data_IF_847703670727
#
_entry.id   IF_847703670727
#
_cell.length_a   1.000
_cell.length_b   1.000
_cell.length_c   1.000
_cell.angle_alpha   90.00
_cell.angle_beta   90.00
_cell.angle_gamma   90.00
#
_symmetry.space_group_name_H-M   'P 1'
#
loop_
_entity.id
_entity.type
_entity.pdbx_description
1 polymer ?
#
# COMPACT_ATOMS: atom_id res chain seq x y z
N UNK A 1 18.91 3.00 28.37
CA UNK A 1 17.16 3.11 27.89
C UNK A 1 17.26 2.85 26.71
N UNK A 2 18.27 3.56 25.38
CA UNK A 2 17.88 3.64 24.23
C UNK A 2 18.21 2.54 23.52
N UNK A 3 19.26 1.54 24.22
CA UNK A 3 19.52 0.19 23.89
C UNK A 3 18.14 -0.87 24.04
N UNK A 4 17.55 -0.76 24.78
CA UNK A 4 16.05 -1.35 24.94
C UNK A 4 15.31 -1.07 23.53
N UNK A 5 14.70 0.12 23.73
CA UNK A 5 13.86 0.94 22.27
C UNK A 5 14.45 0.48 21.19
N UNK A 6 15.67 0.72 20.88
CA UNK A 6 16.48 -0.01 19.56
C UNK A 6 16.12 -1.09 19.38
N UNK A 7 15.87 -2.37 20.25
CA UNK A 7 15.52 -3.71 20.15
C UNK A 7 14.17 -3.88 19.99
N UNK A 8 13.19 -3.09 20.79
CA UNK A 8 12.03 -3.39 20.54
C UNK A 8 11.65 -2.67 19.22
N UNK A 9 12.13 -1.72 18.77
CA UNK A 9 11.94 -0.70 17.51
C UNK A 9 12.16 -1.93 16.32
N UNK A 10 13.36 -2.56 16.66
CA UNK A 10 13.75 -3.53 15.44
C UNK A 10 12.85 -4.78 15.34
N UNK A 11 12.24 -5.35 16.76
CA UNK A 11 11.58 -6.31 17.11
C UNK A 11 9.74 -6.38 16.32
N UNK A 12 9.84 -5.09 16.19
CA UNK A 12 8.37 -4.51 15.86
C UNK A 12 8.39 -4.64 14.25
N UNK A 13 9.31 -3.59 13.47
CA UNK A 13 10.06 -3.53 11.99
C UNK A 13 9.75 -5.06 11.70
N UNK A 14 10.43 -6.00 12.15
CA UNK A 14 10.84 -7.15 11.99
C UNK A 14 9.09 -8.03 11.78
N UNK A 15 8.43 -7.89 12.58
CA UNK A 15 6.70 -8.18 12.59
C UNK A 15 6.20 -7.85 11.62
N UNK A 16 6.50 -6.69 11.20
CA UNK A 16 6.02 -5.83 10.53
C UNK A 16 6.03 -5.90 8.87
N UNK A 17 7.63 -6.31 8.76
CA UNK A 17 7.87 -7.10 7.11
C UNK A 17 7.24 -8.11 7.50
N UNK A 18 7.25 -8.79 8.02
CA UNK A 18 6.86 -10.61 8.12
C UNK A 18 5.30 -10.53 7.34
N UNK A 19 4.21 -9.46 8.19
CA UNK A 19 3.22 -9.53 7.85
C UNK A 19 2.44 -8.88 6.44
N UNK A 20 3.46 -8.05 6.23
CA UNK A 20 3.55 -7.51 4.93
C UNK A 20 4.12 -8.12 3.73
N UNK A 21 5.11 -9.48 4.27
CA UNK A 21 5.36 -10.50 3.29
C UNK A 21 3.88 -11.58 3.54
N UNK A 22 3.28 -11.95 3.96
CA UNK A 22 2.15 -12.65 4.56
C UNK A 22 0.75 -12.30 4.21
N UNK A 23 0.76 -11.15 4.12
CA UNK A 23 -0.51 -10.48 3.74
C UNK A 23 -0.95 -9.64 2.38
N UNK A 24 -1.66 -9.89 1.77
CA UNK A 24 -1.94 -8.97 0.52
C UNK A 24 -2.91 -7.92 0.72
N UNK A 25 -2.49 -6.49 1.12
CA UNK A 25 -3.31 -5.60 1.54
C UNK A 25 -3.99 -4.70 -0.01
N UNK A 26 -5.10 -4.28 0.52
CA UNK A 26 -5.85 -3.17 -0.96
C UNK A 26 -5.47 -1.89 -0.68
N UNK A 27 -5.14 -1.23 -1.84
CA UNK A 27 -4.75 0.38 -1.36
C UNK A 27 -6.01 1.05 -2.06
N UNK A 28 -6.82 1.61 -1.55
CA UNK A 28 -7.97 2.54 -1.53
C UNK A 28 -7.96 3.33 -3.26
N UNK A 29 -6.78 3.66 -3.22
CA UNK A 29 -6.73 4.53 -4.32
C UNK A 29 -6.72 3.90 -5.46
N UNK A 30 -6.29 3.09 -5.46
CA UNK A 30 -5.48 1.45 -6.74
C UNK A 30 -6.55 0.30 -7.23
N UNK A 31 -6.50 -0.09 -6.06
CA UNK A 31 -7.45 -1.51 -5.92
C UNK A 31 -8.78 -1.46 -5.89
N UNK A 32 -9.61 -1.54 -6.80
CA UNK A 32 -11.25 -1.52 -6.88
C UNK A 32 -11.58 -2.85 -5.86
N UNK A 33 -12.14 -2.20 -4.81
CA UNK A 33 -12.67 -3.20 -3.84
C UNK A 33 -13.81 -2.49 -2.88
N UNK A 34 -15.16 -3.20 -2.52
CA UNK A 34 -16.04 -2.49 -2.00
C UNK A 34 -15.77 -3.21 -0.02
N UNK A 35 -16.26 -3.16 0.56
CA UNK A 35 -16.60 -3.38 1.92
C UNK A 35 -17.91 -4.14 2.35
N UNK A 36 -18.49 -5.26 3.02
CA UNK A 36 -19.78 -5.94 2.89
C UNK A 36 -19.87 -5.79 4.63
N UNK A 37 -21.20 -5.99 4.85
CA UNK A 37 -21.02 -5.97 5.90
C UNK A 37 -21.21 -7.18 6.64
N UNK A 38 -20.93 -7.71 8.01
CA UNK A 38 -20.39 -8.95 8.52
C UNK A 38 -21.80 -9.55 8.61
N UNK A 39 -23.01 -9.60 8.28
CA UNK A 39 -24.40 -10.05 8.23
C UNK A 39 -24.33 -10.54 7.41
N UNK A 40 -23.68 -10.29 6.24
CA UNK A 40 -23.60 -11.38 4.25
C UNK A 40 -22.66 -12.37 4.90
N UNK A 41 -21.75 -12.96 6.03
CA UNK A 41 -21.12 -13.36 6.27
C UNK A 41 -21.64 -14.14 7.16
N UNK A 42 -22.50 -14.72 7.41
CA UNK A 42 -22.92 -15.46 7.68
C UNK A 42 -24.40 -16.55 7.25
N UNK A 43 -24.97 -17.48 7.35
CA UNK A 43 -25.84 -18.72 6.45
C UNK A 43 -25.11 -19.82 5.40
N UNK A 44 -25.80 -19.35 5.01
CA UNK A 44 -25.12 -20.92 3.77
C UNK A 44 -24.51 -20.37 2.78
N UNK A 45 -24.44 -19.14 1.91
CA UNK A 45 -24.02 -18.38 0.76
C UNK A 45 -23.41 -17.19 1.35
N UNK A 46 -22.30 -17.94 2.33
CA UNK A 46 -21.37 -16.62 3.11
C UNK A 46 -20.72 -16.23 1.77
N UNK A 47 -20.45 -14.84 1.71
CA UNK A 47 -19.51 -13.74 1.43
C UNK A 47 -17.90 -13.56 1.84
N UNK A 48 -17.34 -14.16 1.40
CA UNK A 48 -15.76 -13.71 1.87
C UNK A 48 -15.01 -12.86 1.28
N UNK A 49 -13.73 -12.35 2.02
CA UNK A 49 -12.79 -11.85 1.90
C UNK A 49 -11.94 -12.26 0.21
N UNK A 50 -11.92 -11.20 -1.03
CA UNK A 50 -12.02 -12.29 -2.05
C UNK A 50 -12.51 -12.40 -2.87
N UNK A 51 -13.81 -12.34 -2.78
CA UNK A 51 -14.90 -12.68 -3.74
C UNK A 51 -15.02 -11.56 -4.68
N UNK A 52 -15.02 -11.94 -6.16
CA UNK A 52 -15.70 -11.21 -7.39
C UNK A 52 -17.30 -11.03 -7.10
N UNK A 53 -17.32 -9.13 -7.15
CA UNK A 53 -18.22 -8.18 -7.08
C UNK A 53 -18.33 -7.37 -8.14
N UNK A 54 -19.39 -7.26 -8.31
CA UNK A 54 -19.85 -6.24 -9.48
C UNK A 54 -20.57 -4.83 -9.14
N UNK A 55 -19.93 -3.22 -9.08
CA UNK A 55 -20.77 -2.60 -9.06
C UNK A 55 -21.22 -1.63 -10.03
N UNK A 56 -22.52 -1.47 -9.65
CA UNK A 56 -23.53 -1.44 -10.98
C UNK A 56 -23.67 0.20 -10.91
N UNK A 57 -23.15 1.30 -11.75
CA UNK A 57 -23.72 2.32 -11.58
C UNK A 57 -24.06 3.30 -12.75
N UNK A 58 -25.60 3.77 -13.14
CA UNK A 58 -25.75 4.30 -14.47
C UNK A 58 -25.69 3.25 -15.65
N UNK A 59 -24.81 3.39 -16.59
CA UNK A 59 -25.03 2.44 -17.41
C UNK A 59 -23.62 1.51 -17.75
N UNK A 60 -22.60 1.98 -16.69
CA UNK A 60 -21.40 1.14 -16.24
C UNK A 60 -21.57 0.05 -15.68
N UNK A 61 -20.66 -1.14 -15.27
CA UNK A 61 -20.43 -1.85 -14.42
C UNK A 61 -18.99 -1.86 -14.22
N UNK A 62 -18.62 -1.49 -13.14
CA UNK A 62 -17.49 -2.20 -12.48
C UNK A 62 -16.72 -2.91 -12.11
N UNK A 63 -16.06 -3.78 -11.79
CA UNK A 63 -15.49 -5.01 -11.55
C UNK A 63 -15.11 -5.04 -10.36
N UNK A 64 -15.00 -5.59 -9.44
CA UNK A 64 -14.36 -5.00 -7.85
C UNK A 64 -14.20 -6.44 -7.54
N UNK A 65 -13.31 -6.57 -6.07
CA UNK A 65 -13.45 -7.75 -5.07
C UNK A 65 -14.26 -7.10 -3.86
N UNK A 66 -14.27 -8.14 -2.99
CA UNK A 66 -15.02 -8.21 -1.54
C UNK A 66 -13.55 -7.70 -0.71
N UNK A 67 -13.23 -6.57 -0.23
CA UNK A 67 -11.79 -6.17 0.59
C UNK A 67 -11.58 -6.75 1.97
N UNK A 68 -13.09 -5.99 2.36
CA UNK A 68 -13.13 -6.27 3.57
C UNK A 68 -14.19 -6.61 4.18
N UNK A 69 -14.43 -7.00 5.53
CA UNK A 69 -15.87 -7.49 6.47
C UNK A 69 -16.04 -5.95 7.25
N UNK A 70 -17.16 -5.01 6.66
CA UNK A 70 -17.28 -4.15 7.70
C UNK A 70 -18.89 -4.27 9.02
N UNK A 71 -18.59 -3.28 9.87
CA UNK A 71 -19.86 -3.53 10.92
C UNK A 71 -21.09 -3.67 10.40
N UNK A 72 -22.26 -4.29 11.00
CA UNK A 72 -23.78 -4.55 10.24
C UNK A 72 -24.33 -3.34 10.20
N UNK A 73 -24.22 -2.02 10.79
CA UNK A 73 -25.05 -1.20 10.36
C UNK A 73 -24.55 -0.46 9.84
N UNK A 74 -23.33 -0.59 8.99
CA UNK A 74 -23.11 -0.12 7.39
C UNK A 74 -22.94 -0.42 6.39
N UNK A 75 -23.25 -0.03 5.21
CA UNK A 75 -23.57 -0.78 3.69
C UNK A 75 -22.75 0.66 2.82
N UNK A 76 -22.46 0.42 1.53
CA UNK A 76 -21.76 0.96 0.99
C UNK A 76 -20.36 1.67 0.64
N UNK A 77 -19.42 0.98 1.30
CA UNK A 77 -18.60 1.26 1.57
C UNK A 77 -17.57 1.00 0.46
N UNK A 78 -16.62 1.90 -0.69
CA UNK A 78 -15.53 1.47 -1.32
C UNK A 78 -14.60 2.18 -1.65
N UNK A 79 -13.55 1.46 -2.40
CA UNK A 79 -12.34 1.95 -2.81
C UNK A 79 -12.49 3.30 -3.23
N UNK A 80 -11.44 4.22 -2.95
CA UNK A 80 -11.33 5.37 -3.20
C UNK A 80 -11.54 5.59 -5.07
N UNK A 81 -10.85 4.23 -5.25
CA UNK A 81 -10.34 4.01 -6.93
C UNK A 81 -12.08 4.35 -8.00
N UNK A 82 -12.88 3.31 -6.96
CA UNK A 82 -14.45 3.52 -7.51
C UNK A 82 -15.11 4.63 -7.13
N UNK A 83 -15.05 5.13 -6.15
CA UNK A 83 -15.92 6.77 -5.47
C UNK A 83 -15.32 7.26 -7.18
N UNK A 84 -13.88 7.66 -7.41
CA UNK A 84 -13.43 8.40 -8.23
C UNK A 84 -13.28 8.48 -9.21
N UNK A 85 -13.90 6.91 -10.04
CA UNK A 85 -14.19 6.83 -11.51
C UNK A 85 -15.54 7.04 -11.44
N UNK A 86 -16.68 7.02 -10.63
CA UNK A 86 -18.06 7.44 -10.74
C UNK A 86 -18.19 9.08 -10.07
N UNK A 87 -17.30 10.03 -9.73
CA UNK A 87 -16.91 11.31 -9.05
C UNK A 87 -15.93 11.55 -9.08
N UNK A 88 -15.26 12.37 -10.19
CA UNK A 88 -14.31 12.98 -9.88
C UNK A 88 -13.33 13.70 -8.52
N UNK A 89 -14.75 14.47 -7.99
CA UNK A 89 -14.59 15.19 -6.65
C UNK A 89 -14.72 14.13 -5.43
N UNK A 90 -15.17 13.05 -5.51
CA UNK A 90 -14.86 12.17 -4.30
C UNK A 90 -13.19 11.98 -3.48
N UNK A 91 -13.37 12.18 -2.35
CA UNK A 91 -12.65 12.12 -1.35
C UNK A 91 -12.84 11.10 0.20
N UNK A 92 -11.96 10.94 0.96
CA UNK A 92 -12.46 9.76 2.12
C UNK A 92 -13.54 10.75 3.14
N UNK A 93 -13.60 11.99 2.64
CA UNK A 93 -14.94 12.83 3.22
C UNK A 93 -15.96 13.35 2.62
N UNK A 94 -15.49 13.47 1.17
CA UNK A 94 -16.80 13.73 0.04
C UNK A 94 -17.16 12.49 -0.98
N UNK A 95 -18.24 11.41 -0.59
CA UNK A 95 -19.10 10.58 -0.96
C UNK A 95 -19.46 10.79 -2.17
N UNK A 96 -19.35 9.95 -3.36
CA UNK A 96 -19.63 9.82 -4.65
C UNK A 96 -20.77 9.74 -5.15
N UNK A 97 -21.66 9.73 -4.06
CA UNK A 97 -23.35 9.00 -4.21
C UNK A 97 -24.12 9.38 -3.25
N UNK A 98 -25.38 9.56 -3.04
CA UNK A 98 -25.53 10.25 -2.05
C UNK A 98 -26.85 9.39 -2.05
N UNK A 99 -27.79 9.34 -2.80
CA UNK A 99 -28.69 8.22 -3.61
C UNK A 99 -28.75 6.65 -3.66
N UNK A 100 -29.98 6.16 -3.50
CA UNK A 100 -29.72 4.70 -3.85
C UNK A 100 -29.48 3.93 -5.16
N UNK A 101 -29.11 4.53 -5.75
CA UNK A 101 -28.43 4.14 -7.30
C UNK A 101 -27.29 3.45 -7.45
N UNK A 102 -26.57 3.03 -6.71
CA UNK A 102 -25.65 2.01 -6.40
C UNK A 102 -25.98 0.35 -6.12
N UNK A 103 -25.92 -0.29 -7.11
CA UNK A 103 -26.21 -1.69 -6.82
C UNK A 103 -25.17 -2.88 -6.71
N UNK A 104 -24.80 -3.45 -5.35
CA UNK A 104 -23.80 -4.53 -5.29
C UNK A 104 -24.06 -5.84 -5.87
N UNK A 105 -23.56 -6.71 -6.97
CA UNK A 105 -24.04 -7.89 -7.16
C UNK A 105 -22.44 -8.59 -6.95
N UNK A 106 -22.53 -9.45 -5.55
CA UNK A 106 -21.17 -10.37 -5.14
C UNK A 106 -21.50 -11.89 -5.91
N UNK A 107 -20.39 -12.39 -5.98
CA UNK A 107 -20.72 -13.58 -6.55
C UNK A 107 -19.84 -14.55 -5.47
N UNK A 108 -20.60 -15.12 -4.14
CA UNK A 108 -19.74 -15.64 -3.38
C UNK A 108 -19.08 -16.99 -3.64
N UNK A 109 -17.92 -17.33 -2.90
CA UNK A 109 -17.13 -18.34 -3.20
C UNK A 109 -16.57 -18.44 -4.29
N UNK A 110 -16.13 -17.29 -5.14
CA UNK A 110 -15.24 -16.95 -6.03
C UNK A 110 -13.67 -16.55 -5.91
N UNK A 111 -14.02 -16.45 -4.26
CA UNK A 111 -12.02 -16.16 -3.80
C UNK A 111 -11.22 -16.98 -4.27
N UNK A 112 -10.22 -16.35 -4.99
CA UNK A 112 -9.37 -17.17 -5.16
C UNK A 112 -8.02 -17.09 -4.53
N UNK A 113 -7.02 -18.35 -4.31
CA UNK A 113 -6.41 -18.52 -3.11
C UNK A 113 -5.22 -19.19 -4.46
N UNK A 114 -3.61 -18.97 -3.41
CA UNK A 114 -3.57 -18.34 -2.54
C UNK A 114 -3.67 -16.70 -2.95
N UNK A 115 -3.74 -15.73 -1.79
CA UNK A 115 -4.38 -14.60 -2.25
C UNK A 115 -3.03 -13.75 -2.38
N UNK A 116 -2.90 -12.77 -3.52
CA UNK A 116 -2.22 -12.17 -3.93
C UNK A 116 -2.84 -10.85 -3.79
N UNK A 117 -1.77 -9.23 -4.81
CA UNK A 117 -2.16 -8.08 -5.39
C UNK A 117 -3.32 -9.02 -6.65
N UNK A 118 -4.06 -7.68 -6.35
CA UNK A 118 -5.15 -7.78 -7.58
C UNK A 118 -5.10 -7.89 -8.74
N UNK A 119 -5.08 -8.94 -9.54
CA UNK A 119 -4.98 -8.63 -11.04
C UNK A 119 -5.77 -7.80 -12.12
N UNK A 120 -5.66 -6.68 -12.53
CA UNK A 120 -7.67 -5.99 -13.29
C UNK A 120 -7.44 -6.64 -14.76
N UNK A 121 -6.40 -7.36 -15.17
CA UNK A 121 -6.79 -8.14 -16.40
C UNK A 121 -7.93 -9.13 -16.25
N UNK A 122 -7.15 -9.81 -15.27
CA UNK A 122 -8.11 -11.44 -14.49
C UNK A 122 -9.16 -10.66 -13.92
N UNK A 123 -9.16 -9.97 -12.93
CA UNK A 123 -10.74 -9.18 -12.37
C UNK A 123 -11.94 -9.39 -13.81
N UNK A 124 -11.23 -8.42 -14.32
CA UNK A 124 -12.19 -7.95 -15.69
C UNK A 124 -12.74 -8.92 -16.23
N UNK A 125 -11.76 -9.90 -17.01
CA UNK A 125 -11.99 -11.59 -17.53
C UNK A 125 -12.86 -12.40 -16.67
N UNK A 126 -12.62 -13.08 -15.37
CA UNK A 126 -13.38 -13.31 -14.31
C UNK A 126 -14.76 -13.05 -13.92
N UNK A 127 -14.53 -11.28 -13.96
CA UNK A 127 -16.47 -10.77 -13.77
C UNK A 127 -17.00 -10.89 -15.26
N UNK A 128 -16.80 -10.65 -15.96
CA UNK A 128 -16.93 -10.67 -17.66
C UNK A 128 -17.97 -12.16 -17.92
N UNK A 129 -16.72 -13.00 -17.31
CA UNK A 129 -17.51 -14.51 -17.65
C UNK A 129 -18.33 -14.94 -16.44
N UNK A 130 -18.60 -14.19 -15.26
CA UNK A 130 -19.57 -14.65 -14.31
C UNK A 130 -21.23 -13.68 -14.82
N UNK A 131 -20.68 -12.60 -15.41
CA UNK A 131 -21.75 -11.53 -16.01
C UNK A 131 -22.78 -12.27 -17.20
N UNK A 132 -21.97 -13.08 -18.07
CA UNK A 132 -22.39 -13.89 -19.04
C UNK A 132 -23.44 -15.19 -18.68
N UNK A 133 -22.60 -15.72 -17.41
CA UNK A 133 -23.03 -16.89 -16.81
C UNK A 133 -24.67 -16.78 -16.24
N UNK A 134 -24.44 -15.50 -15.78
CA UNK A 134 -25.98 -14.96 -15.10
C UNK A 134 -26.90 -14.66 -16.33
N UNK A 135 -26.52 -14.28 -17.69
CA UNK A 135 -27.44 -14.09 -18.91
C UNK A 135 -26.91 -13.06 -19.59
N UNK A 136 -25.73 -12.47 -18.74
CA UNK A 136 -25.09 -11.30 -19.63
C UNK A 136 -25.52 -10.23 -19.67
N UNK A 137 -24.65 -9.12 -19.89
CA UNK A 137 -25.32 -7.31 -19.57
C UNK A 137 -25.21 -7.05 -20.89
N UNK A 138 -26.13 -6.22 -20.14
CA UNK A 138 -26.73 -4.60 -22.12
C UNK A 138 -25.52 -3.62 -21.72
N UNK A 139 -24.90 -3.77 -20.25
CA UNK A 139 -24.28 -2.55 -19.78
C UNK A 139 -22.60 -3.07 -20.22
N UNK A 140 -22.07 -1.32 -20.13
CA UNK A 140 -20.52 -1.40 -20.47
C UNK A 140 -19.90 -1.89 -19.21
N UNK A 141 -18.95 -3.46 -19.05
CA UNK A 141 -17.69 -3.54 -18.42
C UNK A 141 -16.81 -3.00 -18.12
N UNK A 142 -16.41 -1.87 -17.32
CA UNK A 142 -15.73 -1.20 -17.50
C UNK A 142 -13.80 -2.00 -17.26
N UNK A 143 -13.51 -1.50 -18.10
CA UNK A 143 -11.84 -1.85 -17.86
C UNK A 143 -11.03 -1.05 -17.03
N UNK A 144 -10.15 -1.43 -15.50
CA UNK A 144 -9.49 -0.79 -14.85
C UNK A 144 -7.87 -0.91 -15.71
N UNK A 145 -7.62 0.53 -15.41
CA UNK A 145 -6.20 0.87 -16.25
C UNK A 145 -5.33 0.52 -15.01
N UNK A 146 -3.87 -0.12 -15.45
CA UNK A 146 -2.80 -0.20 -14.24
C UNK A 146 -2.00 0.98 -14.12
N UNK A 147 -2.45 1.56 -13.03
CA UNK A 147 -1.51 3.09 -12.15
C UNK A 147 -0.33 2.48 -11.78
N UNK A 148 -0.14 1.57 -10.82
CA UNK A 148 1.05 1.01 -10.56
C UNK A 148 2.44 1.07 -11.17
N UNK A 149 3.56 1.87 -11.03
CA UNK A 149 4.79 1.95 -11.73
C UNK A 149 5.16 0.61 -11.55
N UNK A 150 6.17 0.18 -12.01
CA UNK A 150 7.12 -1.27 -12.54
C UNK A 150 7.62 -0.69 -10.85
N UNK A 151 7.94 -1.98 -10.26
CA UNK A 151 8.97 -1.74 -9.27
C UNK A 151 10.78 -1.54 -10.09
N UNK A 152 10.91 -0.51 -9.23
CA UNK A 152 12.54 -0.11 -9.68
C UNK A 152 13.92 -1.42 -9.84
N UNK A 153 14.24 -1.75 -11.13
CA UNK A 153 14.57 -2.83 -11.14
C UNK A 153 16.02 -2.75 -10.67
N UNK A 154 16.14 -4.01 -9.73
CA UNK A 154 17.12 -3.75 -8.73
C UNK A 154 18.72 -3.93 -9.12
N UNK A 155 19.15 -2.68 -8.39
CA UNK A 155 20.37 -2.57 -8.93
C UNK A 155 20.95 -3.57 -8.85
N UNK A 156 21.84 -4.22 -10.11
CA UNK A 156 22.91 -5.06 -9.59
C UNK A 156 24.39 -4.63 -8.86
N UNK A 157 24.25 -5.96 -7.94
CA UNK A 157 25.29 -5.98 -6.96
C UNK A 157 26.76 -5.52 -7.06
N UNK A 158 27.17 -4.56 -6.84
CA UNK A 158 28.43 -3.57 -7.06
C UNK A 158 29.38 -5.11 -7.65
N UNK A 159 30.45 -5.24 -8.58
CA UNK A 159 31.32 -6.23 -9.03
C UNK A 159 32.27 -5.81 -8.13
N UNK A 160 32.64 -6.91 -7.18
CA UNK A 160 33.65 -7.04 -6.94
C UNK A 160 34.98 -7.31 -7.88
N UNK A 161 35.73 -5.78 -8.20
CA UNK A 161 36.78 -6.05 -8.99
C UNK A 161 38.32 -7.10 -7.97
N UNK A 162 38.53 -7.68 -8.49
CA UNK A 162 39.59 -8.46 -8.43
C UNK A 162 40.76 -7.82 -6.81
N UNK A 163 41.29 -7.36 -6.02
CA UNK A 163 42.32 -6.60 -5.65
C UNK A 163 43.60 -7.25 -5.89
N UNK A 164 44.71 -6.17 -6.42
CA UNK A 164 45.73 -6.57 -7.39
C UNK A 164 46.57 -7.52 -6.05
N UNK A 165 47.22 -9.07 -6.45
CA UNK A 165 48.03 -9.63 -5.47
C UNK A 165 49.05 -8.36 -5.62
N UNK A 166 49.79 -8.34 -4.26
CA UNK A 166 51.31 -7.93 -3.97
C UNK A 166 52.44 -8.67 -3.89
N UNK A 167 53.24 -9.07 -4.84
CA UNK A 167 54.06 -9.97 -4.74
C UNK A 167 55.56 -9.09 -4.28
N UNK A 168 56.15 -9.92 -2.82
CA UNK A 168 57.19 -9.36 -2.50
C UNK A 168 58.58 -9.25 -3.28
N UNK A 169 59.27 -8.05 -3.70
CA UNK A 169 60.86 -8.31 -3.22
C UNK A 169 61.17 -6.64 -3.32
N UNK A 170 62.64 -6.64 -2.65
CA UNK A 170 62.98 -6.12 -1.03
C UNK A 170 63.95 -5.38 -1.29
N UNK A 171 64.60 -4.26 -0.34
CA UNK A 171 65.62 -2.92 -0.14
C UNK A 171 64.84 -2.21 -0.81
N UNK A 172 64.98 -0.91 0.10
CA UNK A 172 66.48 -0.55 1.03
C UNK A 172 65.98 0.49 2.32
N UNK A 173 66.35 0.83 3.36
CA UNK A 173 66.08 1.24 5.12
C UNK A 173 66.03 2.48 4.66
N UNK A 174 65.86 3.49 6.22
CA UNK A 174 65.25 4.72 6.30
C UNK A 174 65.76 5.89 6.75
N UNK A 175 64.84 7.15 6.57
CA UNK A 175 65.45 8.11 7.92
C UNK A 175 64.19 8.98 8.07
N UNK A 176 63.59 9.55 9.07
CA UNK A 176 62.89 10.41 9.32
C UNK A 176 63.15 11.68 9.53
N UNK A 177 62.53 12.65 8.89
CA UNK A 177 62.85 14.25 9.19
C UNK A 177 61.85 15.08 9.32
N UNK A 178 60.75 15.37 10.39
CA UNK A 178 60.35 16.54 10.55
C UNK A 178 60.37 17.97 9.72
N UNK A 179 58.81 18.31 9.43
CA UNK A 179 58.68 20.20 9.48
C UNK A 179 57.00 19.95 9.82
N UNK A 180 56.12 20.28 10.23
CA UNK A 180 54.74 21.29 10.42
C UNK A 180 55.15 22.84 9.57
N UNK A 181 54.44 23.22 9.08
CA UNK A 181 54.05 24.20 9.24
C UNK A 181 52.79 24.85 9.33
N UNK A 182 52.16 25.66 10.52
CA UNK A 182 50.15 26.48 10.53
C UNK A 182 50.52 27.42 9.40
N UNK A 183 48.96 27.52 9.41
CA UNK A 183 48.39 28.95 8.88
C UNK A 183 47.01 28.78 9.30
N UNK A 184 46.49 29.35 9.83
CA UNK A 184 45.02 30.26 9.68
C UNK A 184 45.22 31.41 9.23
N UNK A 185 44.38 32.01 8.73
CA UNK A 185 42.81 32.99 9.36
C UNK A 185 41.49 32.73 8.81
N UNK A 186 40.16 33.09 10.28
CA UNK A 186 39.67 34.13 10.33
C UNK A 186 38.50 33.97 8.95
N UNK A 187 37.12 33.91 9.56
CA UNK A 187 36.03 33.87 9.26
C UNK A 187 34.75 33.68 10.21
N UNK A 188 34.03 35.11 10.20
CA UNK A 188 33.33 35.76 11.11
C UNK A 188 31.95 34.69 11.26
N UNK A 189 31.40 34.84 12.63
CA UNK A 189 29.85 34.34 12.95
C UNK A 189 28.92 35.31 12.70
N UNK A 190 27.89 34.86 12.36
CA UNK A 190 26.55 34.77 14.15
C UNK A 190 25.85 33.80 14.06
N UNK A 191 25.47 33.77 15.00
CA UNK A 191 24.09 33.56 16.49
C UNK A 191 22.90 33.13 15.75
N UNK A 192 22.10 32.46 16.19
CA UNK A 192 20.83 31.34 16.70
C UNK A 192 19.71 32.49 16.51
N UNK A 193 18.59 31.73 16.24
CA UNK A 193 17.82 31.55 17.53
C UNK A 193 16.76 30.48 17.79
N UNK A 194 16.88 29.49 19.15
CA UNK A 194 16.37 29.10 19.83
C UNK A 194 14.90 28.84 19.59
N UNK A 195 14.17 28.10 19.50
CA UNK A 195 12.98 27.86 19.68
C UNK A 195 11.97 26.23 20.29
N UNK A 196 11.79 26.54 21.57
CA UNK A 196 10.67 25.43 22.20
C UNK A 196 9.82 26.31 22.84
N UNK A 197 8.34 25.59 23.22
CA UNK A 197 7.94 24.22 23.58
C UNK A 197 6.90 23.79 22.76
N UNK A 198 5.79 23.12 22.30
CA UNK A 198 4.37 22.66 22.39
C UNK A 198 4.12 21.41 22.90
N UNK A 199 3.22 21.42 23.56
CA UNK A 199 2.66 20.20 24.34
C UNK A 199 0.74 20.19 24.16
N UNK A 200 0.45 19.06 22.89
CA UNK A 200 -0.81 19.36 22.97
C UNK A 200 -1.48 18.46 24.22
N UNK A 201 -2.72 18.59 24.64
CA UNK A 201 -3.18 17.52 25.36
C UNK A 201 -3.86 16.52 25.15
N UNK A 202 -4.11 15.61 26.13
CA UNK A 202 -4.84 14.18 26.59
C UNK A 202 -6.05 14.76 26.27
N UNK A 203 -6.76 14.19 25.82
CA UNK A 203 -8.53 13.59 26.05
C UNK A 203 -8.76 12.40 25.71
N UNK A 204 -9.26 12.37 27.09
CA UNK A 204 -10.26 11.25 27.59
C UNK A 204 -11.19 11.92 28.82
N UNK A 205 -12.14 11.43 29.18
CA UNK A 205 -13.50 11.01 28.78
C UNK A 205 -14.64 11.24 29.31
N UNK A 206 -16.18 11.09 28.99
CA UNK A 206 -17.09 11.29 30.37
C UNK A 206 -18.24 11.94 29.19
N UNK A 207 -19.96 11.58 29.50
CA UNK A 207 -20.23 10.18 29.98
C UNK A 207 -21.22 9.45 29.35
#
# INVERSE_FOLDING_TARGET
>A
ERKRDLRSAIAQLRAEVLTLKKFSFLIGATDPYVVVPSAFTQGKDVVKVGDYVLVVFGDAIYPAIVGDIGPNDKVGEASLRIARQINPLSTPYNRPVSDLKVTYLIFPGTAEKPFGPPNLDKLQMRCGALVKEIGGASLSLYHWENIIPPPPTPTPPPLVSPSPVISPSPSMSPSPTFAFPISSPAGSLPESPTLAPTSSPLAKPTP
#
